data_IF_511429235082
#
_entry.id   IF_511429235082
#
_cell.length_a   1.000
_cell.length_b   1.000
_cell.length_c   1.000
_cell.angle_alpha   90.00
_cell.angle_beta   90.00
_cell.angle_gamma   90.00
#
_symmetry.space_group_name_H-M   'P 1'
#
loop_
_entity.id
_entity.type
_entity.pdbx_description
1 polymer ?
#
# COMPACT_ATOMS: atom_id res chain seq x y z
N UNK A 1 38.85 -74.05 1.99
CA UNK A 1 38.37 -75.82 1.16
C UNK A 1 37.61 -75.15 0.07
N UNK A 2 38.39 -75.66 -1.18
CA UNK A 2 38.37 -75.19 -2.39
C UNK A 2 36.83 -75.61 -2.96
N UNK A 3 35.64 -74.68 -3.49
CA UNK A 3 34.56 -75.18 -3.81
C UNK A 3 34.74 -76.01 -5.02
N UNK A 4 34.24 -77.11 -5.49
CA UNK A 4 34.55 -77.97 -6.15
C UNK A 4 34.15 -76.99 -7.56
N UNK A 5 35.01 -77.31 -8.71
CA UNK A 5 34.58 -76.92 -10.42
C UNK A 5 34.21 -77.13 -10.66
N UNK A 6 33.00 -75.97 -11.33
CA UNK A 6 31.87 -76.16 -11.24
C UNK A 6 31.51 -77.19 -12.69
N UNK A 7 31.01 -77.58 -13.15
CA UNK A 7 30.42 -78.91 -14.34
C UNK A 7 31.27 -77.96 -15.91
N UNK A 8 30.78 -76.62 -16.03
CA UNK A 8 31.26 -75.82 -17.11
C UNK A 8 32.94 -75.86 -17.19
N UNK A 9 33.45 -75.62 -15.61
CA UNK A 9 35.00 -75.22 -15.35
C UNK A 9 35.76 -76.61 -15.77
N UNK A 10 34.99 -77.38 -15.72
CA UNK A 10 35.70 -78.72 -16.28
C UNK A 10 35.66 -79.16 -17.41
N UNK A 11 34.46 -78.82 -17.96
CA UNK A 11 34.52 -78.54 -19.56
C UNK A 11 35.62 -77.67 -20.21
N UNK A 12 35.33 -77.06 -19.75
CA UNK A 12 36.34 -75.25 -20.17
C UNK A 12 37.46 -76.05 -20.02
N UNK A 13 38.18 -76.13 -19.31
CA UNK A 13 39.58 -76.95 -18.93
C UNK A 13 39.70 -78.10 -20.23
N UNK A 14 39.00 -79.53 -20.20
CA UNK A 14 39.10 -79.97 -21.12
C UNK A 14 39.23 -79.95 -22.57
N UNK A 15 38.29 -78.47 -22.94
CA UNK A 15 38.55 -78.09 -24.28
C UNK A 15 39.88 -77.38 -24.44
N UNK A 16 40.14 -76.48 -23.43
CA UNK A 16 41.72 -76.27 -23.59
C UNK A 16 42.94 -77.06 -23.82
N UNK A 17 42.78 -78.14 -23.11
CA UNK A 17 43.90 -79.20 -22.94
C UNK A 17 43.64 -79.44 -24.67
N UNK A 18 42.52 -79.93 -25.64
CA UNK A 18 42.57 -80.34 -26.80
C UNK A 18 42.29 -78.85 -27.74
N UNK A 19 42.45 -77.93 -27.12
CA UNK A 19 42.45 -76.90 -28.21
C UNK A 19 42.82 -75.73 -26.91
N UNK A 20 44.44 -75.51 -27.00
CA UNK A 20 45.45 -74.51 -26.23
C UNK A 20 45.38 -73.01 -26.52
N UNK A 21 44.85 -72.94 -28.03
CA UNK A 21 44.40 -72.05 -28.68
C UNK A 21 43.33 -71.18 -29.12
N UNK A 22 42.31 -72.16 -27.99
CA UNK A 22 40.81 -71.53 -28.51
C UNK A 22 40.85 -70.43 -26.95
N UNK A 23 41.53 -70.14 -26.15
CA UNK A 23 41.23 -68.43 -25.52
C UNK A 23 41.66 -67.68 -26.26
N UNK A 24 42.63 -67.94 -27.11
CA UNK A 24 43.45 -66.72 -27.95
C UNK A 24 42.62 -66.60 -28.92
N UNK A 25 41.67 -67.55 -29.48
CA UNK A 25 40.92 -67.26 -30.69
C UNK A 25 39.29 -66.26 -30.27
N UNK A 26 39.21 -66.65 -29.14
CA UNK A 26 37.81 -66.04 -28.56
C UNK A 26 38.21 -64.56 -28.51
N UNK A 27 39.53 -64.53 -27.78
CA UNK A 27 40.08 -63.33 -27.31
C UNK A 27 40.31 -62.11 -28.61
N UNK A 28 41.14 -62.60 -29.65
CA UNK A 28 40.97 -62.21 -31.14
C UNK A 28 40.34 -61.96 -31.74
N UNK A 29 39.73 -63.00 -31.94
CA UNK A 29 38.07 -63.16 -33.01
C UNK A 29 38.71 -63.87 -34.29
N UNK A 30 40.06 -64.15 -34.47
CA UNK A 30 41.02 -64.81 -35.69
C UNK A 30 41.34 -66.14 -34.90
N UNK A 31 41.10 -67.05 -35.88
CA UNK A 31 41.43 -68.27 -35.82
C UNK A 31 43.87 -68.36 -36.35
N UNK A 32 44.67 -68.85 -35.66
CA UNK A 32 46.01 -68.75 -36.03
C UNK A 32 46.23 -69.33 -37.14
N UNK A 33 47.47 -69.00 -38.38
CA UNK A 33 47.11 -69.46 -39.69
C UNK A 33 47.06 -70.80 -39.68
N UNK A 34 47.78 -71.85 -38.31
CA UNK A 34 48.59 -72.92 -38.40
C UNK A 34 47.57 -73.72 -37.70
N UNK A 35 46.11 -73.44 -37.00
CA UNK A 35 45.24 -74.14 -35.89
C UNK A 35 44.20 -74.22 -37.10
N UNK A 36 44.31 -75.53 -37.97
CA UNK A 36 43.08 -76.29 -38.46
C UNK A 36 42.28 -76.52 -37.60
N UNK A 37 41.08 -76.51 -37.37
CA UNK A 37 39.86 -77.07 -36.34
C UNK A 37 39.56 -78.93 -37.20
N UNK A 38 40.01 -79.01 -38.56
CA UNK A 38 39.46 -79.99 -39.25
C UNK A 38 39.45 -81.27 -38.74
N UNK A 39 41.15 -81.53 -38.56
CA UNK A 39 41.07 -82.90 -37.65
C UNK A 39 40.23 -83.20 -36.48
N UNK A 40 40.32 -82.66 -35.39
CA UNK A 40 39.43 -82.08 -34.50
C UNK A 40 37.71 -82.51 -34.73
N UNK A 41 37.02 -81.88 -35.63
CA UNK A 41 36.40 -82.08 -36.32
C UNK A 41 35.76 -83.22 -36.74
N UNK A 42 36.75 -83.88 -37.11
CA UNK A 42 36.61 -85.33 -38.45
C UNK A 42 36.86 -86.17 -37.21
N UNK A 43 37.51 -86.08 -36.28
CA UNK A 43 37.50 -87.26 -35.04
C UNK A 43 36.29 -86.66 -34.21
N UNK A 44 35.43 -86.22 -33.79
CA UNK A 44 34.38 -86.03 -33.33
C UNK A 44 33.28 -86.60 -33.71
N UNK A 45 33.46 -86.16 -35.63
CA UNK A 45 32.23 -86.54 -36.39
C UNK A 45 32.36 -88.01 -36.32
N UNK A 46 33.26 -88.40 -36.69
CA UNK A 46 33.58 -89.65 -37.50
C UNK A 46 32.81 -91.25 -36.19
N UNK A 47 32.66 -90.86 -34.99
CA UNK A 47 31.83 -92.26 -34.67
C UNK A 47 30.56 -91.63 -33.60
N UNK A 48 29.70 -91.83 -33.71
CA UNK A 48 27.98 -92.05 -32.60
C UNK A 48 28.98 -92.39 -31.59
N UNK A 49 28.94 -91.59 -30.46
CA UNK A 49 29.87 -91.70 -28.89
C UNK A 49 29.56 -90.46 -27.94
N UNK A 50 29.94 -91.11 -26.92
CA UNK A 50 29.96 -90.35 -25.65
C UNK A 50 30.28 -88.39 -26.05
N UNK A 51 31.51 -88.79 -26.35
CA UNK A 51 32.20 -87.66 -27.38
C UNK A 51 31.47 -86.53 -27.86
N UNK A 52 31.03 -86.79 -28.77
CA UNK A 52 29.99 -86.52 -29.58
C UNK A 52 28.99 -85.86 -28.94
N UNK A 53 28.16 -86.19 -28.00
CA UNK A 53 27.33 -85.39 -27.51
C UNK A 53 27.43 -84.55 -26.49
N UNK A 54 28.38 -84.94 -25.44
CA UNK A 54 29.44 -83.83 -24.77
C UNK A 54 29.79 -82.85 -25.80
N UNK A 55 30.38 -83.13 -26.72
CA UNK A 55 30.58 -81.59 -27.67
C UNK A 55 29.72 -80.37 -28.09
N UNK A 56 28.13 -81.33 -28.33
CA UNK A 56 27.17 -80.75 -28.48
C UNK A 56 26.44 -80.26 -27.77
N UNK A 57 26.43 -80.90 -26.60
CA UNK A 57 26.02 -80.23 -25.31
C UNK A 57 26.67 -78.94 -24.74
N UNK A 58 28.20 -78.95 -24.77
CA UNK A 58 28.90 -78.15 -24.93
C UNK A 58 28.31 -76.53 -25.83
N UNK A 59 28.55 -76.95 -26.99
CA UNK A 59 27.82 -75.83 -28.09
C UNK A 59 26.47 -75.33 -27.96
N UNK A 60 25.58 -76.17 -27.49
CA UNK A 60 24.37 -75.70 -27.08
C UNK A 60 24.58 -74.65 -25.46
N UNK A 61 24.83 -75.25 -24.52
CA UNK A 61 25.42 -74.28 -23.40
C UNK A 61 26.46 -72.92 -23.55
N UNK A 62 27.37 -73.02 -25.10
CA UNK A 62 27.61 -71.61 -25.22
C UNK A 62 26.59 -70.95 -25.79
N UNK A 63 25.95 -71.29 -26.58
CA UNK A 63 24.53 -70.68 -27.29
C UNK A 63 23.88 -70.11 -26.34
N UNK A 64 23.60 -70.72 -25.73
CA UNK A 64 22.41 -70.11 -24.41
C UNK A 64 22.87 -69.23 -23.80
N UNK A 65 24.17 -69.23 -23.41
CA UNK A 65 24.78 -68.27 -22.69
C UNK A 65 25.18 -67.23 -23.47
N UNK A 66 25.39 -67.37 -24.88
CA UNK A 66 25.32 -65.85 -26.01
C UNK A 66 23.88 -65.27 -25.83
N UNK A 67 23.23 -66.19 -25.81
CA UNK A 67 21.41 -65.59 -25.82
C UNK A 67 20.71 -64.78 -24.85
N UNK A 68 21.86 -65.25 -23.94
CA UNK A 68 21.63 -64.43 -22.15
C UNK A 68 21.89 -63.59 -21.85
N UNK A 69 23.75 -63.32 -22.48
CA UNK A 69 24.50 -61.93 -22.90
C UNK A 69 23.96 -60.73 -23.46
N UNK A 70 23.59 -61.30 -24.78
CA UNK A 70 22.73 -60.22 -25.49
C UNK A 70 21.65 -59.81 -25.21
N UNK A 71 20.58 -60.59 -24.46
CA UNK A 71 19.11 -60.08 -23.66
C UNK A 71 19.81 -59.33 -22.78
N UNK A 72 20.85 -59.49 -21.81
CA UNK A 72 21.38 -58.71 -20.72
C UNK A 72 21.68 -57.40 -21.11
N UNK A 73 22.90 -57.70 -22.62
CA UNK A 73 23.17 -56.27 -23.08
C UNK A 73 21.57 -55.15 -23.67
N UNK A 74 21.14 -55.89 -24.25
CA UNK A 74 19.85 -55.14 -24.52
C UNK A 74 18.91 -54.43 -23.51
N UNK A 75 18.61 -55.49 -22.51
CA UNK A 75 18.33 -54.88 -21.25
C UNK A 75 19.27 -53.67 -20.50
N UNK A 76 20.22 -53.33 -20.64
CA UNK A 76 21.42 -52.39 -19.82
C UNK A 76 21.08 -51.33 -20.99
N UNK A 77 21.38 -51.58 -22.29
CA UNK A 77 20.75 -50.33 -23.34
C UNK A 77 19.33 -49.57 -23.01
N UNK A 78 18.66 -50.77 -22.97
CA UNK A 78 17.21 -49.86 -22.90
C UNK A 78 17.12 -49.01 -21.65
N UNK A 79 17.78 -49.74 -20.07
CA UNK A 79 17.49 -48.43 -19.34
C UNK A 79 18.56 -47.61 -19.58
N UNK A 80 20.23 -47.55 -19.79
CA UNK A 80 20.72 -46.00 -20.25
C UNK A 80 19.89 -45.31 -21.25
N UNK A 81 19.15 -45.82 -22.17
CA UNK A 81 18.43 -44.68 -23.18
C UNK A 81 17.17 -44.14 -22.21
N UNK A 82 16.43 -44.81 -20.92
CA UNK A 82 15.50 -44.24 -20.06
C UNK A 82 16.46 -43.24 -19.42
N UNK A 83 17.54 -43.23 -19.16
CA UNK A 83 18.36 -42.82 -17.53
C UNK A 83 18.79 -41.57 -18.89
N UNK A 84 19.36 -41.56 -20.08
CA UNK A 84 19.98 -40.27 -20.86
C UNK A 84 18.18 -39.55 -21.04
N UNK A 85 17.34 -39.96 -21.45
CA UNK A 85 15.87 -39.38 -22.00
C UNK A 85 15.91 -38.54 -20.28
N UNK A 86 16.19 -39.08 -19.36
CA UNK A 86 15.63 -38.46 -17.72
C UNK A 86 16.30 -37.12 -17.52
N UNK A 87 17.92 -37.83 -18.01
CA UNK A 87 19.03 -36.28 -17.77
C UNK A 87 18.83 -35.31 -18.47
N UNK A 88 17.98 -35.49 -19.67
CA UNK A 88 18.14 -34.28 -20.57
C UNK A 88 16.51 -33.45 -20.38
N UNK A 89 15.84 -34.32 -19.76
CA UNK A 89 14.21 -33.50 -19.01
C UNK A 89 14.92 -32.99 -17.70
N UNK A 90 15.88 -33.31 -17.17
CA UNK A 90 16.11 -32.45 -15.49
C UNK A 90 16.90 -31.26 -16.15
N UNK A 91 17.90 -31.51 -17.05
CA UNK A 91 18.96 -30.37 -18.02
C UNK A 91 18.05 -29.20 -18.53
N UNK A 92 16.61 -29.91 -18.86
CA UNK A 92 16.05 -28.51 -19.50
C UNK A 92 15.01 -27.90 -18.06
N UNK A 93 15.07 -28.52 -17.33
CA UNK A 93 14.18 -28.53 -16.22
C UNK A 93 15.47 -27.49 -15.11
N UNK A 94 16.51 -27.52 -15.12
CA UNK A 94 17.42 -26.50 -14.54
C UNK A 94 17.67 -25.76 -15.18
N UNK A 95 18.01 -25.56 -16.57
CA UNK A 95 17.58 -24.65 -17.64
C UNK A 95 16.81 -23.32 -16.87
N UNK A 96 15.62 -24.03 -16.93
CA UNK A 96 14.06 -23.33 -16.76
C UNK A 96 14.38 -22.61 -15.84
N UNK A 97 14.72 -23.54 -14.28
CA UNK A 97 14.63 -22.68 -13.19
C UNK A 97 15.84 -21.90 -13.09
N UNK A 98 17.12 -21.98 -13.48
CA UNK A 98 18.05 -20.75 -13.52
C UNK A 98 17.59 -19.36 -14.08
N UNK A 99 16.64 -19.67 -15.40
CA UNK A 99 16.40 -18.31 -16.28
C UNK A 99 15.14 -17.64 -15.01
N UNK A 100 14.51 -18.54 -14.46
CA UNK A 100 13.31 -17.99 -13.49
C UNK A 100 14.03 -17.26 -12.27
N UNK A 101 14.99 -17.72 -11.85
CA UNK A 101 15.54 -17.10 -10.68
C UNK A 101 16.58 -15.92 -11.37
N UNK A 102 16.89 -15.82 -12.32
CA UNK A 102 17.43 -14.43 -12.66
C UNK A 102 16.61 -13.47 -13.15
N UNK A 103 15.11 -14.19 -13.62
CA UNK A 103 14.32 -13.01 -14.26
C UNK A 103 13.51 -12.22 -12.58
N UNK A 104 13.53 -13.43 -11.36
CA UNK A 104 13.68 -12.72 -10.24
C UNK A 104 14.45 -11.53 -9.41
N UNK A 105 15.59 -12.27 -10.01
CA UNK A 105 17.01 -11.16 -9.16
C UNK A 105 16.77 -9.85 -10.10
N UNK A 106 16.26 -9.69 -11.37
CA UNK A 106 16.37 -8.45 -12.37
C UNK A 106 15.03 -7.70 -11.34
N UNK A 107 13.83 -8.60 -10.91
CA UNK A 107 12.57 -7.91 -10.66
C UNK A 107 13.02 -7.34 -9.16
N UNK A 108 13.55 -7.85 -8.01
CA UNK A 108 13.96 -7.61 -6.91
C UNK A 108 15.17 -6.37 -6.98
N UNK A 109 16.04 -6.58 -7.74
CA UNK A 109 16.44 -5.17 -8.32
C UNK A 109 15.84 -3.67 -8.37
N UNK A 110 14.96 -4.09 -9.51
CA UNK A 110 14.18 -3.11 -9.66
C UNK A 110 13.90 -2.60 -8.37
N UNK A 111 12.86 -3.48 -8.05
CA UNK A 111 12.02 -3.15 -6.51
C UNK A 111 12.87 -2.57 -5.85
N UNK A 112 13.95 -2.74 -5.64
CA UNK A 112 14.57 -1.92 -4.30
C UNK A 112 15.14 -0.58 -5.09
N UNK A 113 15.09 -0.44 -6.12
CA UNK A 113 15.56 0.55 -6.76
C UNK A 113 14.46 1.92 -6.62
N UNK A 114 13.24 1.12 -6.46
CA UNK A 114 12.09 2.49 -6.30
C UNK A 114 11.67 2.36 -5.16
N UNK A 115 11.90 1.37 -3.83
CA UNK A 115 11.79 1.60 -2.49
C UNK A 115 13.30 2.63 -2.19
N UNK A 116 14.07 2.64 -3.07
CA UNK A 116 15.06 3.74 -2.63
C UNK A 116 14.77 5.27 -2.91
N UNK A 117 14.09 5.08 -4.14
CA UNK A 117 13.76 6.45 -4.96
C UNK A 117 11.96 7.10 -4.19
N UNK A 118 11.34 6.50 -3.57
CA UNK A 118 10.44 6.52 -2.54
C UNK A 118 10.89 6.89 -1.39
N UNK A 119 11.75 6.43 -0.43
CA UNK A 119 12.55 6.63 0.49
C UNK A 119 12.93 8.64 0.38
N UNK A 120 13.95 8.49 -0.76
CA UNK A 120 14.20 10.03 -0.93
C UNK A 120 13.15 11.12 -1.20
N UNK A 121 12.21 10.88 -1.81
CA UNK A 121 10.92 11.55 -2.23
C UNK A 121 10.52 11.82 -0.42
N UNK A 122 10.03 10.61 0.21
CA UNK A 122 9.44 10.96 1.58
C UNK A 122 10.62 11.93 2.74
N UNK A 123 11.67 11.73 2.40
CA UNK A 123 12.94 12.32 2.89
C UNK A 123 12.63 13.78 2.46
N UNK A 124 12.74 14.16 1.24
CA UNK A 124 12.27 15.56 0.91
C UNK A 124 10.86 16.28 1.62
N UNK A 125 9.91 15.53 1.51
CA UNK A 125 8.90 15.89 1.75
C UNK A 125 8.54 16.13 3.35
N UNK A 126 9.58 15.41 4.16
CA UNK A 126 9.52 15.31 5.44
C UNK A 126 10.37 17.09 5.89
N UNK A 127 11.52 17.41 4.90
CA UNK A 127 12.38 18.56 5.23
C UNK A 127 11.37 19.69 5.09
N UNK A 128 10.53 19.69 3.73
CA UNK A 128 9.87 20.63 3.26
C UNK A 128 8.34 20.83 4.32
N UNK A 129 7.82 19.95 5.01
CA UNK A 129 6.87 20.32 6.18
C UNK A 129 7.65 20.94 7.63
N UNK A 130 8.85 20.53 7.61
CA UNK A 130 9.89 20.68 8.87
C UNK A 130 10.05 22.30 8.12
N UNK A 131 10.65 22.85 7.21
CA UNK A 131 10.59 24.13 6.60
C UNK A 131 9.37 25.05 6.68
N UNK A 132 8.30 24.40 6.30
CA UNK A 132 6.74 25.15 6.45
C UNK A 132 6.49 25.54 7.98
N UNK A 133 6.43 24.48 9.07
CA UNK A 133 6.50 24.80 10.16
C UNK A 133 6.90 25.73 10.53
N UNK A 134 8.68 25.75 10.35
CA UNK A 134 9.07 26.73 10.84
C UNK A 134 8.72 28.25 10.60
N UNK A 135 8.16 28.23 9.42
CA UNK A 135 7.52 29.49 8.95
C UNK A 135 6.42 29.99 9.52
N UNK A 136 5.39 28.65 9.80
CA UNK A 136 4.34 29.23 11.22
C UNK A 136 4.60 29.74 12.26
N UNK A 137 5.67 28.72 12.91
CA UNK A 137 6.62 29.53 13.72
C UNK A 137 6.39 30.75 14.12
N UNK A 138 7.04 31.25 13.06
CA UNK A 138 7.92 32.58 12.84
C UNK A 138 6.44 33.65 12.65
N UNK A 139 5.69 33.28 11.32
CA UNK A 139 4.41 34.08 11.62
C UNK A 139 3.76 34.33 12.64
N UNK A 140 3.50 33.43 13.79
CA UNK A 140 2.48 32.70 14.76
C UNK A 140 3.31 34.49 15.91
N UNK A 141 4.48 34.22 16.05
CA UNK A 141 5.53 34.80 16.81
C UNK A 141 4.84 36.83 16.14
N UNK A 142 4.96 37.09 14.81
CA UNK A 142 5.01 38.15 14.23
C UNK A 142 3.61 38.54 15.02
N UNK A 143 2.40 37.88 14.50
CA UNK A 143 0.76 38.05 15.03
C UNK A 143 1.04 38.52 15.86
N UNK A 144 1.56 37.64 17.67
CA UNK A 144 1.66 38.09 18.42
C UNK A 144 2.16 39.11 19.32
N UNK A 145 3.17 39.93 18.56
CA UNK A 145 3.51 41.02 18.67
C UNK A 145 3.06 42.22 18.16
N UNK A 146 2.44 42.01 16.61
CA UNK A 146 1.01 42.94 16.16
C UNK A 146 -0.09 42.88 17.34
N UNK A 147 -0.31 41.60 17.57
CA UNK A 147 -1.39 41.96 18.73
C UNK A 147 -1.22 42.90 19.94
N UNK A 148 0.14 42.52 20.41
CA UNK A 148 0.58 43.45 21.54
C UNK A 148 0.29 45.05 21.14
N UNK A 149 0.78 45.51 20.15
CA UNK A 149 0.77 46.58 19.71
C UNK A 149 -0.82 46.90 19.07
N UNK A 150 -1.17 46.22 18.82
CA UNK A 150 -2.90 46.93 18.89
C UNK A 150 -3.51 47.05 19.91
N UNK A 151 -3.26 46.34 20.84
CA UNK A 151 -3.73 46.10 22.17
C UNK A 151 -2.99 47.95 22.93
N UNK A 152 -2.03 47.88 22.88
CA UNK A 152 -1.36 49.31 23.18
C UNK A 152 -1.88 50.41 22.52
N UNK A 153 -1.83 50.42 21.23
CA UNK A 153 -2.97 51.37 20.51
C UNK A 153 -4.44 51.76 21.09
N UNK A 154 -4.99 50.35 21.69
CA UNK A 154 -6.49 51.08 22.10
C UNK A 154 -6.09 51.49 23.57
N UNK A 155 -5.38 51.20 24.14
CA UNK A 155 -5.25 51.91 25.02
C UNK A 155 -5.14 53.04 25.18
N UNK A 156 -4.19 53.69 23.90
CA UNK A 156 -3.79 54.83 23.77
C UNK A 156 -5.57 55.87 22.95
N UNK A 157 -6.24 55.06 22.31
CA UNK A 157 -7.33 55.31 22.08
C UNK A 157 -8.15 56.06 23.47
N UNK A 158 -8.53 54.72 24.00
CA UNK A 158 -9.41 55.02 25.27
C UNK A 158 -8.67 56.42 26.14
N UNK A 159 -7.23 56.31 26.37
CA UNK A 159 -6.93 57.41 27.16
C UNK A 159 -7.15 58.63 26.27
N UNK A 160 -6.97 59.02 25.01
CA UNK A 160 -7.47 59.79 24.18
C UNK A 160 -9.08 60.66 23.94
N UNK A 161 -9.47 59.85 24.57
CA UNK A 161 -11.05 59.68 24.62
C UNK A 161 -11.18 59.94 25.59
N UNK A 162 -11.05 59.61 27.11
CA UNK A 162 -11.39 60.39 28.11
C UNK A 162 -10.68 61.82 28.29
N UNK A 163 -9.86 61.94 27.85
CA UNK A 163 -9.26 63.38 27.29
C UNK A 163 -10.02 64.44 27.07
N UNK A 164 -10.61 63.62 25.91
CA UNK A 164 -11.80 64.33 24.95
C UNK A 164 -12.88 64.84 25.64
N UNK A 165 -13.53 63.81 26.22
CA UNK A 165 -14.55 63.87 26.76
C UNK A 165 -14.35 64.92 28.37
N UNK A 166 -13.29 65.10 28.89
CA UNK A 166 -12.98 65.68 29.82
C UNK A 166 -13.08 67.46 29.75
N UNK A 167 -12.19 67.60 28.19
CA UNK A 167 -12.42 68.92 27.80
C UNK A 167 -13.50 69.17 26.92
N UNK A 168 -14.25 68.59 26.55
CA UNK A 168 -16.17 68.73 26.42
C UNK A 168 -16.93 69.25 27.02
N UNK A 169 -16.34 68.37 28.50
CA UNK A 169 -17.15 68.93 29.83
C UNK A 169 -16.52 70.42 30.06
N UNK A 170 -15.48 70.74 30.24
CA UNK A 170 -14.84 71.72 30.27
C UNK A 170 -15.54 72.95 29.32
N UNK A 171 -15.15 72.40 28.37
CA UNK A 171 -15.94 73.60 27.20
C UNK A 171 -17.62 73.84 27.54
N UNK A 172 -18.05 73.37 27.93
CA UNK A 172 -19.41 73.03 28.25
C UNK A 172 -19.59 73.78 29.47
N UNK A 173 -18.89 73.72 30.42
CA UNK A 173 -18.73 74.66 31.74
C UNK A 173 -18.66 76.29 31.41
N UNK A 174 -17.42 76.37 30.65
CA UNK A 174 -17.65 77.54 30.15
C UNK A 174 -18.30 78.17 29.46
N UNK A 175 -19.05 77.46 28.56
CA UNK A 175 -20.40 78.16 27.95
C UNK A 175 -21.74 78.24 28.80
N UNK A 176 -21.50 77.34 30.00
CA UNK A 176 -22.28 77.67 30.65
C UNK A 176 -22.25 78.28 31.38
N UNK A 177 -20.96 79.38 31.95
CA UNK A 177 -20.93 80.65 32.49
C UNK A 177 -20.70 81.92 31.46
N UNK A 178 -21.03 81.52 30.05
CA UNK A 178 -21.07 82.75 29.48
C UNK A 178 -22.26 82.23 28.29
N UNK A 179 -23.60 82.74 28.93
CA UNK A 179 -24.83 81.84 28.59
C UNK A 179 -24.77 81.49 27.12
N UNK A 180 -24.87 80.36 27.06
CA UNK A 180 -25.81 79.21 25.16
C UNK A 180 -25.74 78.31 25.58
N UNK A 181 -26.66 77.27 26.32
CA UNK A 181 -26.98 75.94 26.31
C UNK A 181 -27.26 75.48 24.84
N UNK A 182 -26.34 74.64 24.08
CA UNK A 182 -27.17 73.43 22.57
C UNK A 182 -26.55 72.04 23.31
N UNK A 183 -27.77 71.72 23.68
CA UNK A 183 -28.66 70.32 23.85
C UNK A 183 -27.32 69.49 22.23
N UNK A 184 -26.44 68.71 22.76
CA UNK A 184 -26.43 67.56 21.52
C UNK A 184 -26.51 66.14 21.99
N UNK A 185 -27.56 65.36 22.17
CA UNK A 185 -27.65 64.23 22.51
C UNK A 185 -26.93 63.27 21.50
N UNK A 186 -25.79 62.32 21.46
CA UNK A 186 -26.08 61.10 20.86
C UNK A 186 -25.23 60.04 21.57
N UNK A 187 -26.21 59.35 21.75
CA UNK A 187 -26.82 57.76 22.02
C UNK A 187 -25.92 56.82 21.05
N UNK A 188 -24.90 56.60 20.87
CA UNK A 188 -24.63 55.98 19.78
C UNK A 188 -24.56 54.59 20.00
N UNK A 189 -25.44 53.92 19.04
CA UNK A 189 -25.23 52.55 19.17
C UNK A 189 -23.98 51.65 18.96
N UNK A 190 -23.62 50.72 19.57
CA UNK A 190 -22.00 50.15 19.92
C UNK A 190 -21.61 49.71 17.84
N UNK A 191 -20.62 49.67 17.35
CA UNK A 191 -20.69 49.17 16.12
C UNK A 191 -19.66 48.33 16.16
N UNK A 192 -19.67 46.89 15.24
CA UNK A 192 -19.37 46.13 15.29
C UNK A 192 -17.57 46.61 14.65
N UNK A 193 -16.82 45.31 15.06
CA UNK A 193 -15.56 45.81 14.80
C UNK A 193 -14.93 44.51 13.99
N UNK A 194 -15.89 43.50 13.85
CA UNK A 194 -15.58 42.66 13.31
C UNK A 194 -15.73 42.09 11.75
N UNK A 195 -15.25 41.34 10.94
CA UNK A 195 -15.66 41.46 9.13
C UNK A 195 -16.51 40.16 9.13
N UNK A 196 -17.70 40.43 8.58
CA UNK A 196 -18.30 39.18 8.54
C UNK A 196 -17.61 37.93 8.03
N UNK A 197 -17.50 36.49 7.62
CA UNK A 197 -17.15 35.48 7.19
C UNK A 197 -18.42 35.39 6.04
N UNK A 198 -17.33 34.42 4.91
CA UNK A 198 -18.30 34.07 3.43
C UNK A 198 -19.48 33.32 4.08
N UNK A 199 -20.60 33.59 3.35
CA UNK A 199 -21.75 32.44 3.98
C UNK A 199 -21.77 31.14 3.41
N UNK A 200 -22.58 30.65 4.66
CA UNK A 200 -22.37 28.68 4.75
C UNK A 200 -23.39 28.39 3.59
N UNK A 201 -23.12 27.83 2.78
CA UNK A 201 -24.48 27.04 1.35
C UNK A 201 -24.79 26.01 1.94
N UNK A 202 -24.29 24.63 2.67
CA UNK A 202 -24.14 23.53 2.95
C UNK A 202 -24.17 22.78 1.69
N UNK A 203 -23.94 23.26 0.48
CA UNK A 203 -23.70 22.93 -0.98
C UNK A 203 -22.81 21.45 -1.48
N UNK A 204 -21.88 21.89 -0.50
CA UNK A 204 -20.62 20.56 -1.00
C UNK A 204 -21.06 19.26 -0.91
N UNK A 205 -20.95 18.23 -1.78
CA UNK A 205 -21.23 17.18 -2.18
C UNK A 205 -20.35 16.21 -0.90
N UNK A 206 -18.73 16.43 -1.22
CA UNK A 206 -18.08 15.32 -0.12
C UNK A 206 -18.60 15.88 1.45
N UNK A 207 -19.14 15.10 2.19
CA UNK A 207 -19.31 14.97 3.78
C UNK A 207 -18.39 15.52 4.51
N UNK A 208 -16.76 14.80 4.42
CA UNK A 208 -15.56 15.42 5.17
C UNK A 208 -15.18 16.81 4.76
N UNK A 209 -15.45 17.18 3.35
CA UNK A 209 -15.03 18.43 3.23
C UNK A 209 -15.79 19.79 3.19
N UNK A 210 -17.31 18.92 3.20
CA UNK A 210 -18.41 20.38 3.97
C UNK A 210 -18.30 20.54 5.29
N UNK A 211 -18.13 19.26 6.52
CA UNK A 211 -17.78 19.37 7.69
C UNK A 211 -17.29 20.45 8.76
N UNK A 212 -15.60 19.77 7.58
CA UNK A 212 -14.77 21.18 7.85
C UNK A 212 -14.79 22.32 7.46
N UNK A 213 -15.60 22.64 5.93
CA UNK A 213 -15.96 24.28 6.23
C UNK A 213 -17.04 24.28 7.21
N UNK A 214 -18.18 23.83 7.35
CA UNK A 214 -19.01 24.05 8.63
C UNK A 214 -18.43 24.15 9.89
N UNK A 215 -17.64 23.69 10.60
CA UNK A 215 -16.63 23.73 11.53
C UNK A 215 -15.40 25.30 11.58
N UNK A 216 -15.15 25.75 10.34
CA UNK A 216 -14.31 26.34 10.24
C UNK A 216 -15.11 27.91 10.17
N UNK A 217 -16.15 27.48 9.28
CA UNK A 217 -17.26 28.58 9.81
C UNK A 217 -18.07 29.14 10.87
N UNK A 218 -18.58 28.41 11.69
CA UNK A 218 -19.08 28.08 13.08
C UNK A 218 -17.91 28.67 14.06
N UNK A 219 -16.50 28.34 13.94
CA UNK A 219 -15.86 28.92 15.02
C UNK A 219 -15.84 30.58 14.92
N UNK A 220 -15.14 30.98 13.27
CA UNK A 220 -15.57 32.22 12.79
C UNK A 220 -16.62 33.10 13.51
N UNK A 221 -18.26 32.68 13.18
CA UNK A 221 -19.44 33.10 13.78
C UNK A 221 -19.18 33.70 15.28
N UNK A 222 -18.65 32.08 16.12
CA UNK A 222 -18.54 32.22 17.26
C UNK A 222 -17.74 33.43 17.68
N UNK A 223 -16.55 33.70 17.06
CA UNK A 223 -15.45 34.56 17.49
C UNK A 223 -16.17 36.23 17.32
N UNK A 224 -17.34 36.22 15.96
CA UNK A 224 -17.19 37.48 16.43
C UNK A 224 -18.58 38.08 17.38
N UNK A 225 -19.38 36.62 17.83
CA UNK A 225 -20.04 36.73 18.60
C UNK A 225 -19.27 37.23 20.50
N UNK A 226 -18.46 36.67 20.40
CA UNK A 226 -17.53 36.89 21.58
C UNK A 226 -16.98 38.40 21.95
N UNK A 227 -16.52 38.99 20.72
CA UNK A 227 -15.66 40.38 20.46
C UNK A 227 -16.40 41.26 20.13
N UNK A 228 -18.26 41.14 19.31
CA UNK A 228 -18.77 42.05 19.60
C UNK A 228 -19.72 41.85 20.21
N UNK A 229 -19.68 41.30 20.85
CA UNK A 229 -20.76 40.90 22.37
C UNK A 229 -22.00 41.76 22.25
N UNK A 230 -21.33 43.50 23.08
CA UNK A 230 -22.01 44.27 22.73
C UNK A 230 -23.11 44.70 21.62
N UNK A 231 -22.79 44.07 20.35
CA UNK A 231 -23.80 44.62 19.41
C UNK A 231 -24.69 43.73 19.19
N UNK A 232 -24.62 42.50 19.73
CA UNK A 232 -25.55 41.88 20.07
C UNK A 232 -26.42 41.22 21.26
N UNK A 233 -27.52 42.14 21.87
CA UNK A 233 -27.74 42.75 23.26
C UNK A 233 -28.81 41.67 23.54
N UNK A 234 -29.80 41.08 22.30
CA UNK A 234 -30.87 40.14 22.64
C UNK A 234 -30.29 38.65 22.08
N UNK A 235 -31.06 37.67 22.27
CA UNK A 235 -31.15 36.41 21.98
C UNK A 235 -31.26 36.60 20.32
N UNK A 236 -32.62 36.97 19.88
CA UNK A 236 -33.09 37.78 18.75
C UNK A 236 -32.32 38.13 17.83
N UNK A 237 -31.28 38.81 18.31
CA UNK A 237 -30.32 39.65 17.62
C UNK A 237 -28.99 38.69 16.84
N UNK A 238 -28.83 37.87 18.26
CA UNK A 238 -27.64 37.27 17.71
C UNK A 238 -28.64 35.97 17.03
N UNK A 239 -29.73 35.24 16.87
CA UNK A 239 -30.16 34.30 16.19
C UNK A 239 -29.99 34.80 14.52
N UNK A 240 -30.67 36.12 14.11
CA UNK A 240 -30.64 36.73 13.31
C UNK A 240 -29.65 37.30 12.62
N UNK A 241 -28.71 37.17 13.26
CA UNK A 241 -26.99 37.26 12.61
C UNK A 241 -26.47 35.70 11.91
N UNK A 242 -26.74 34.61 13.22
CA UNK A 242 -26.13 33.14 12.69
C UNK A 242 -26.65 33.36 11.14
N UNK A 243 -28.51 32.85 11.31
CA UNK A 243 -29.05 33.13 10.32
C UNK A 243 -28.66 33.34 8.91
N UNK A 244 -28.39 35.35 9.01
CA UNK A 244 -28.20 36.12 7.99
C UNK A 244 -26.80 35.16 7.42
N UNK A 245 -25.87 34.70 7.71
CA UNK A 245 -24.61 34.01 7.36
C UNK A 245 -24.60 32.47 6.60
N UNK A 246 -26.17 32.35 6.15
CA UNK A 246 -26.65 31.11 6.18
C UNK A 246 -26.85 31.30 4.55
N UNK A 247 -26.97 30.27 3.55
CA UNK A 247 -27.68 30.49 2.25
C UNK A 247 -27.44 29.05 1.58
N UNK A 248 -28.02 28.81 0.69
CA UNK A 248 -28.71 27.27 -0.70
C UNK A 248 -28.92 26.68 0.62
N UNK A 249 -28.20 25.42 0.70
CA UNK A 249 -28.89 24.74 1.02
C UNK A 249 -29.25 24.74 3.05
N UNK A 250 -28.06 24.98 3.11
CA UNK A 250 -27.75 25.63 4.94
C UNK A 250 -29.02 26.34 5.47
N UNK A 251 -29.81 27.12 4.08
CA UNK A 251 -30.57 27.78 4.52
C UNK A 251 -31.78 27.61 4.29
N UNK A 252 -32.23 26.61 3.47
CA UNK A 252 -33.18 26.29 3.09
C UNK A 252 -33.39 25.14 4.28
N UNK A 253 -32.62 24.63 4.99
CA UNK A 253 -32.65 23.52 6.20
C UNK A 253 -33.20 24.13 7.44
N UNK A 254 -33.33 25.58 7.20
CA UNK A 254 -33.33 26.64 8.86
C UNK A 254 -34.91 27.56 8.70
N UNK A 255 -35.03 27.60 7.26
CA UNK A 255 -35.93 28.65 6.93
C UNK A 255 -37.20 28.90 7.55
N UNK A 256 -37.51 27.51 7.68
CA UNK A 256 -38.81 27.56 8.58
C UNK A 256 -38.93 28.31 9.35
N UNK A 257 -37.92 27.53 10.20
CA UNK A 257 -37.75 28.23 11.84
C UNK A 257 -37.74 29.55 11.28
N UNK A 258 -36.92 30.31 10.44
CA UNK A 258 -36.33 31.82 11.15
C UNK A 258 -37.87 32.39 10.47
N UNK A 259 -38.97 31.89 9.80
CA UNK A 259 -39.97 32.54 9.66
C UNK A 259 -40.86 32.61 10.87
N UNK A 260 -40.64 31.60 11.73
CA UNK A 260 -41.61 31.54 12.34
C UNK A 260 -40.97 32.17 13.70
N UNK A 261 -39.55 32.59 13.95
CA UNK A 261 -38.81 33.23 14.57
C UNK A 261 -40.20 34.76 14.16
N UNK A 262 -39.16 35.34 12.91
CA UNK A 262 -39.62 36.76 12.15
C UNK A 262 -41.42 37.01 12.47
N UNK A 263 -42.14 35.96 12.57
CA UNK A 263 -43.43 36.28 12.42
C UNK A 263 -43.87 36.87 14.40
N UNK A 264 -42.87 36.11 14.40
CA UNK A 264 -42.86 36.14 16.16
C UNK A 264 -41.93 36.75 17.30
N UNK A 265 -41.29 38.08 16.66
CA UNK A 265 -40.45 38.65 17.01
C UNK A 265 -39.87 38.69 18.59
N UNK A 266 -41.38 38.69 19.71
CA UNK A 266 -41.55 39.36 21.08
C UNK A 266 -41.79 38.13 22.17
N UNK A 267 -42.43 37.24 21.13
CA UNK A 267 -42.40 35.56 21.84
C UNK A 267 -41.40 34.77 21.51
N UNK A 268 -40.31 34.74 22.65
CA UNK A 268 -39.45 33.40 22.38
C UNK A 268 -40.17 31.90 22.39
N UNK A 269 -41.31 31.94 22.78
CA UNK A 269 -41.81 30.30 23.51
C UNK A 269 -42.25 29.93 21.92
N UNK A 270 -42.37 30.67 20.94
CA UNK A 270 -43.02 30.16 19.42
C UNK A 270 -41.95 29.70 18.89
N UNK A 271 -40.60 30.22 18.94
CA UNK A 271 -39.41 30.13 18.26
C UNK A 271 -38.79 28.97 18.02
N UNK A 272 -38.44 28.28 16.74
CA UNK A 272 -38.10 26.81 16.59
C UNK A 272 -36.43 26.26 17.40
N UNK A 273 -35.76 28.12 18.12
CA UNK A 273 -34.35 27.75 18.88
C UNK A 273 -34.89 29.04 19.41
N UNK A 274 -34.94 28.92 21.21
CA UNK A 274 -34.93 29.86 22.07
C UNK A 274 -33.29 30.79 22.16
N UNK A 275 -32.18 30.02 21.92
CA UNK A 275 -30.96 31.03 21.88
C UNK A 275 -29.68 29.96 20.83
N UNK A 276 -28.82 30.61 20.25
CA UNK A 276 -28.02 30.50 19.72
C UNK A 276 -27.40 28.99 19.92
N UNK A 277 -27.52 28.32 21.05
CA UNK A 277 -27.17 27.05 21.79
C UNK A 277 -27.70 26.36 20.78
N UNK A 278 -28.92 26.09 21.03
CA UNK A 278 -29.82 25.37 20.00
C UNK A 278 -29.63 25.14 18.15
N UNK A 279 -30.14 27.00 18.27
CA UNK A 279 -29.50 26.62 16.93
C UNK A 279 -28.07 26.11 16.57
N UNK A 280 -26.81 26.42 16.93
CA UNK A 280 -25.99 25.46 17.01
C UNK A 280 -26.34 23.75 17.14
N UNK A 281 -27.18 23.30 18.02
CA UNK A 281 -26.80 22.44 18.65
C UNK A 281 -27.87 21.26 17.15
N UNK A 282 -29.21 21.79 16.16
CA UNK A 282 -29.74 22.24 14.78
C UNK A 282 -28.73 21.85 13.91
N UNK A 283 -27.63 23.04 13.94
CA UNK A 283 -26.68 22.84 12.58
C UNK A 283 -25.78 21.65 12.59
N UNK A 284 -25.34 21.71 13.97
CA UNK A 284 -24.46 20.57 14.21
C UNK A 284 -24.43 19.05 14.15
N UNK A 285 -25.80 18.74 14.42
CA UNK A 285 -26.62 17.52 14.19
C UNK A 285 -26.60 17.16 12.77
N UNK A 286 -26.66 18.14 11.80
CA UNK A 286 -26.75 17.85 9.88
C UNK A 286 -25.92 18.41 9.41
N UNK A 287 -24.71 18.66 10.17
CA UNK A 287 -23.01 19.02 9.66
C UNK A 287 -21.80 18.10 9.82
N UNK A 288 -22.16 17.71 11.17
CA UNK A 288 -20.99 17.39 12.03
C UNK A 288 -21.36 15.58 11.89
N UNK A 289 -20.96 14.87 10.93
CA UNK A 289 -21.93 13.88 10.60
C UNK A 289 -20.82 12.44 10.83
N UNK A 290 -19.28 12.90 10.76
CA UNK A 290 -18.10 12.20 10.83
C UNK A 290 -17.62 12.95 12.32
N UNK A 291 -17.12 11.55 12.97
CA UNK A 291 -16.17 11.63 14.25
C UNK A 291 -14.65 12.14 13.64
N UNK A 292 -14.29 12.99 13.43
CA UNK A 292 -13.11 13.36 12.49
C UNK A 292 -12.31 13.12 12.84
N UNK A 293 -12.02 12.68 14.68
CA UNK A 293 -11.07 11.34 15.10
C UNK A 293 -11.11 10.02 13.93
N UNK A 294 -11.81 9.43 13.70
CA UNK A 294 -12.66 8.24 13.20
C UNK A 294 -12.06 8.01 11.93
N UNK A 295 -12.63 9.71 10.96
CA UNK A 295 -12.63 9.43 9.81
C UNK A 295 -11.08 10.07 9.48
N UNK A 296 -9.94 10.86 10.29
CA UNK A 296 -8.66 10.77 9.87
C UNK A 296 -7.78 9.53 9.96
N UNK A 297 -8.26 8.91 11.21
CA UNK A 297 -7.75 7.40 11.45
C UNK A 297 -8.54 6.69 9.93
N UNK A 298 -9.69 6.71 9.61
CA UNK A 298 -9.85 5.43 8.30
C UNK A 298 -9.31 5.67 7.31
N UNK A 299 -8.94 7.09 6.97
CA UNK A 299 -7.85 7.68 5.94
C UNK A 299 -6.73 7.40 5.83
N UNK A 300 -6.13 7.88 7.10
CA UNK A 300 -4.74 6.88 7.43
C UNK A 300 -4.82 5.44 7.03
N UNK A 301 -5.88 4.59 7.39
CA UNK A 301 -5.75 3.10 7.36
C UNK A 301 -5.97 3.17 6.10
N UNK A 302 -6.80 3.84 5.09
CA UNK A 302 -7.28 3.37 3.15
C UNK A 302 -5.86 3.90 3.07
N UNK A 303 -5.53 4.75 2.70
CA UNK A 303 -3.91 5.08 2.11
C UNK A 303 -2.70 4.49 2.72
N UNK A 304 -2.89 3.66 4.05
CA UNK A 304 -1.88 2.76 4.70
C UNK A 304 -2.40 1.05 3.21
N UNK A 305 -3.04 0.61 3.53
CA UNK A 305 -3.91 -0.40 2.82
C UNK A 305 -4.07 -0.24 1.45
N UNK A 306 -3.99 0.95 0.60
CA UNK A 306 -3.61 1.12 -0.33
C UNK A 306 -2.50 0.99 -0.88
N UNK A 307 -1.19 1.58 -0.26
CA UNK A 307 -0.06 1.46 -0.19
C UNK A 307 0.53 0.03 -0.29
N UNK A 308 -0.37 -1.33 0.70
CA UNK A 308 0.29 -2.35 0.89
C UNK A 308 0.01 -2.90 -0.12
N UNK A 309 -1.38 -2.89 -0.71
CA UNK A 309 -2.13 -3.21 -1.64
C UNK A 309 -1.21 -3.02 -2.98
N UNK A 310 -1.08 -1.57 -3.23
CA UNK A 310 -0.17 -1.44 -4.64
C UNK A 310 1.29 -2.53 -4.83
N UNK A 311 2.22 -2.40 -3.52
CA UNK A 311 3.13 -3.46 -3.01
C UNK A 311 2.74 -4.90 -3.21
N UNK A 312 1.35 -5.26 -3.59
CA UNK A 312 1.35 -7.02 -3.27
C UNK A 312 0.77 -6.94 -5.08
N UNK A 313 0.27 -6.09 -5.96
CA UNK A 313 0.11 -6.20 -7.11
C UNK A 313 0.27 -5.47 -8.26
N UNK A 314 1.51 -5.27 -8.59
CA UNK A 314 1.38 -4.59 -9.47
C UNK A 314 0.96 -4.59 -11.07
N UNK A 315 -0.03 -5.38 -11.54
CA UNK A 315 -0.12 -5.53 -12.68
C UNK A 315 -1.31 -5.16 -13.12
N UNK A 316 -2.48 -4.55 -12.18
CA UNK A 316 -3.55 -4.14 -12.61
C UNK A 316 -4.11 -2.74 -13.37
N UNK A 317 -3.02 -2.03 -13.22
CA UNK A 317 -3.29 -0.77 -14.23
C UNK A 317 -2.90 -0.63 -15.40
N UNK A 318 -2.42 -1.61 -16.30
CA UNK A 318 -1.95 -1.72 -17.47
C UNK A 318 -3.09 -1.69 -18.36
N UNK A 319 -4.35 -2.37 -18.49
CA UNK A 319 -5.22 -3.05 -19.24
C UNK A 319 -6.28 -1.91 -18.99
N UNK A 320 -5.64 0.10 -19.25
CA UNK A 320 -7.30 0.68 -20.16
C UNK A 320 -5.97 2.15 -20.42
N UNK A 321 -5.43 1.44 -21.81
CA UNK A 321 -5.72 2.33 -23.04
C UNK A 321 -5.48 1.99 -24.21
#
# INVERSE_FOLDING_TARGET
>A
MGEPASEPELLLRALLERWPHLTTVINSGTFPPDTNPGPLIQTITAQDGPNKATFVAMLDCLEKNMSELIAQRDRSQSELSKRVQDVEEYDADLTRATKRISDLDELVTTQRNEVDGVKQALERARAEIAGLNSKITDLNTHQSMENTRVAEYNRRISKLQDEKAELQTRLLQATTTNGASILLEKTSKPRRTTTNPDKFTGGQQDTAKRQSAYERWKTQVEQILVVDAECFPRALDTLTFITSLLSGKAWDAIQDGVQKMNANPKDPELWTWHDATELWRALDRRYILLDSTQSAKNTLDTENRALVGRVKNPYRQSRKR
#
